data_IF_680943161737
#
_entry.id   IF_680943161737
#
_cell.length_a   1.000
_cell.length_b   1.000
_cell.length_c   1.000
_cell.angle_alpha   90.00
_cell.angle_beta   90.00
_cell.angle_gamma   90.00
#
_symmetry.space_group_name_H-M   'P 1'
#
loop_
_entity.id
_entity.type
_entity.pdbx_description
1 polymer ?
#
# COMPACT_ATOMS: atom_id res chain seq x y z
N UNK A 1 0.43 15.85 -6.78
CA UNK A 1 0.88 15.87 -8.22
C UNK A 1 0.70 14.31 -8.58
N UNK A 2 0.21 14.00 -9.83
CA UNK A 2 0.05 12.71 -10.23
C UNK A 2 1.56 12.80 -10.65
N UNK A 3 2.03 11.20 -10.72
CA UNK A 3 3.13 11.07 -11.46
C UNK A 3 2.89 10.99 -13.11
N UNK A 4 3.67 11.52 -13.67
CA UNK A 4 3.58 11.74 -15.07
C UNK A 4 4.03 10.51 -15.57
N UNK A 5 4.73 9.55 -14.90
CA UNK A 5 5.45 8.50 -15.64
C UNK A 5 3.36 7.17 -15.46
N UNK A 6 2.80 7.64 -14.37
CA UNK A 6 1.95 6.76 -14.27
C UNK A 6 0.52 7.01 -14.81
N UNK A 7 0.68 8.59 -15.04
CA UNK A 7 -0.67 9.34 -16.55
C UNK A 7 -0.43 8.69 -17.66
N UNK A 8 0.93 8.68 -18.37
CA UNK A 8 1.57 7.69 -19.16
C UNK A 8 1.49 6.44 -19.55
N UNK A 9 1.77 5.82 -18.46
CA UNK A 9 1.12 4.48 -18.51
C UNK A 9 -0.20 3.92 -18.33
N UNK A 10 -1.20 4.76 -17.95
CA UNK A 10 -2.34 4.62 -17.81
C UNK A 10 -2.99 5.00 -19.26
N UNK A 11 -2.46 5.82 -20.03
CA UNK A 11 -3.21 6.14 -21.03
C UNK A 11 -2.84 4.99 -22.47
N UNK A 12 -1.21 4.44 -21.76
CA UNK A 12 -0.84 3.36 -22.85
C UNK A 12 -1.51 2.08 -22.84
N UNK A 13 -2.25 1.93 -21.56
CA UNK A 13 -2.64 0.95 -20.92
C UNK A 13 -4.59 0.88 -21.73
N UNK A 14 -4.88 2.42 -22.10
CA UNK A 14 -6.38 2.34 -22.68
C UNK A 14 -6.42 2.20 -23.80
N UNK A 15 -5.23 2.96 -24.53
CA UNK A 15 -4.85 2.91 -25.94
C UNK A 15 -4.70 1.45 -26.83
N UNK A 16 -4.18 0.42 -25.73
CA UNK A 16 -3.76 -0.91 -26.33
C UNK A 16 -5.26 -1.59 -26.00
N UNK A 17 -6.12 -1.47 -24.72
CA UNK A 17 -7.22 -1.88 -25.05
C UNK A 17 -8.40 -1.52 -25.43
N UNK A 18 -8.09 -0.51 -26.23
CA UNK A 18 -9.14 0.38 -26.98
C UNK A 18 -8.99 0.17 -28.50
N UNK A 19 -7.55 -0.33 -28.84
CA UNK A 19 -7.38 -1.24 -30.18
C UNK A 19 -7.18 -2.48 -30.36
N UNK A 20 -7.56 -3.29 -29.07
CA UNK A 20 -7.41 -4.49 -28.53
C UNK A 20 -8.92 -5.07 -28.70
N UNK A 21 -9.90 -4.72 -28.80
CA UNK A 21 -11.08 -5.21 -28.13
C UNK A 21 -11.26 -5.58 -26.38
N UNK A 22 -10.30 -4.41 -25.87
CA UNK A 22 -10.14 -4.56 -23.89
C UNK A 22 -9.35 -5.64 -23.57
N UNK A 23 -8.09 -5.86 -24.21
CA UNK A 23 -7.13 -7.09 -24.26
C UNK A 23 -5.59 -6.10 -24.56
N UNK A 24 -4.31 -6.65 -24.40
CA UNK A 24 -3.07 -6.00 -24.32
C UNK A 24 -2.71 -5.93 -23.30
N UNK A 25 -3.26 -6.03 -21.94
CA UNK A 25 -2.42 -5.64 -20.58
C UNK A 25 -2.48 -6.99 -19.96
N UNK A 26 -1.04 -7.01 -19.53
CA UNK A 26 -1.23 -8.16 -18.47
C UNK A 26 0.15 -7.65 -17.38
N UNK A 27 -0.49 -7.50 -16.15
CA UNK A 27 0.78 -7.39 -14.98
C UNK A 27 0.64 -8.65 -14.24
N UNK A 28 1.60 -8.91 -13.73
CA UNK A 28 2.25 -9.68 -12.67
C UNK A 28 2.92 -8.90 -11.56
N UNK A 29 2.49 -9.88 -10.58
CA UNK A 29 3.04 -9.39 -9.14
C UNK A 29 2.66 -10.71 -7.93
N UNK A 30 3.67 -10.63 -7.49
CA UNK A 30 3.45 -11.50 -6.22
C UNK A 30 2.80 -10.61 -5.04
N UNK A 31 2.68 -9.67 -4.78
CA UNK A 31 1.94 -8.56 -4.20
C UNK A 31 0.76 -7.53 -4.37
N UNK A 32 -0.58 -7.87 -4.77
CA UNK A 32 -1.51 -7.05 -5.89
C UNK A 32 -1.55 -6.05 -4.47
N UNK A 33 -1.64 -6.25 -3.18
CA UNK A 33 -1.74 -5.26 -1.96
C UNK A 33 -1.29 -5.57 -1.72
N UNK A 34 -0.32 -4.32 -0.75
CA UNK A 34 0.50 -4.57 -0.26
C UNK A 34 0.60 -3.92 1.49
N UNK A 35 -0.01 -2.37 0.87
CA UNK A 35 0.00 -1.52 2.01
C UNK A 35 -1.79 -1.32 2.07
N UNK A 36 -2.64 -0.99 1.43
CA UNK A 36 -4.03 -0.87 1.11
C UNK A 36 -4.77 -1.25 0.03
N UNK A 37 -6.30 -1.53 0.68
CA UNK A 37 -6.62 -1.85 -0.88
C UNK A 37 -7.04 -0.98 -1.82
N UNK A 38 -6.39 0.31 -1.26
CA UNK A 38 -6.64 1.53 -2.64
C UNK A 38 -5.98 1.16 -3.79
N UNK A 39 -4.66 0.12 -3.38
CA UNK A 39 -4.01 -0.64 -4.35
C UNK A 39 -4.76 -1.35 -5.63
N UNK A 40 -5.91 -1.98 -4.87
CA UNK A 40 -6.98 -3.04 -5.80
C UNK A 40 -7.78 -1.76 -6.68
N UNK A 41 -8.30 -0.66 -5.70
CA UNK A 41 -8.37 0.24 -7.20
C UNK A 41 -8.19 0.71 -8.28
N UNK A 42 -6.36 1.04 -8.39
CA UNK A 42 -5.61 1.44 -8.95
C UNK A 42 -5.25 0.32 -10.14
N UNK A 43 -5.36 -0.85 -9.80
CA UNK A 43 -5.06 -2.28 -10.78
C UNK A 43 -6.46 -2.42 -11.51
N UNK A 44 -8.01 -2.23 -10.72
CA UNK A 44 -8.84 -1.82 -11.31
C UNK A 44 -9.04 -0.92 -12.81
N UNK A 45 -8.33 0.13 -12.25
CA UNK A 45 -8.37 1.41 -13.09
C UNK A 45 -7.69 0.84 -14.83
N UNK A 46 -6.75 -0.08 -14.26
CA UNK A 46 -5.88 -0.37 -15.46
C UNK A 46 -6.34 -1.46 -16.35
N UNK A 47 -7.61 -2.52 -15.62
CA UNK A 47 -7.20 -3.57 -16.21
C UNK A 47 -9.13 -3.69 -16.59
N UNK A 48 -10.01 -2.94 -15.37
CA UNK A 48 -11.37 -2.95 -15.51
C UNK A 48 -12.01 -1.84 -15.78
N UNK A 49 -11.73 -0.81 -16.81
CA UNK A 49 -12.08 0.52 -16.22
C UNK A 49 -13.79 0.46 -17.14
N UNK A 50 -14.09 -0.20 -17.83
CA UNK A 50 -15.67 -0.22 -17.91
C UNK A 50 -16.47 -1.17 -17.11
N UNK A 51 -16.00 -1.98 -16.16
CA UNK A 51 -16.82 -1.89 -15.24
C UNK A 51 -17.18 -1.15 -14.00
N UNK A 52 -15.71 -0.74 -13.76
CA UNK A 52 -15.85 0.31 -12.75
C UNK A 52 -16.66 1.29 -13.21
N UNK A 53 -16.92 1.83 -14.59
CA UNK A 53 -18.00 3.00 -15.13
C UNK A 53 -19.26 2.63 -15.09
N UNK A 54 -19.40 0.76 -15.19
CA UNK A 54 -20.58 0.59 -15.26
C UNK A 54 -21.55 0.50 -13.65
N UNK A 55 -20.44 0.35 -12.92
CA UNK A 55 -20.91 0.56 -11.37
C UNK A 55 -20.39 1.52 -11.07
N UNK A 56 -20.53 2.22 -11.48
CA UNK A 56 -20.46 4.07 -10.78
C UNK A 56 -19.64 3.52 -9.94
N UNK A 57 -17.80 2.77 -10.41
CA UNK A 57 -17.12 3.18 -9.22
C UNK A 57 -15.75 3.78 -9.90
N UNK A 58 -16.01 4.68 -10.80
CA UNK A 58 -14.70 5.32 -11.67
C UNK A 58 -13.74 6.09 -10.37
N UNK A 59 -14.54 6.69 -9.26
CA UNK A 59 -13.89 7.53 -8.69
C UNK A 59 -13.12 6.48 -7.44
N UNK A 60 -12.03 6.97 -7.14
CA UNK A 60 -11.98 6.24 -5.51
C UNK A 60 -12.82 6.22 -4.75
N UNK A 61 -13.03 7.51 -4.90
CA UNK A 61 -14.09 7.91 -3.58
C UNK A 61 -15.79 7.16 -3.08
N UNK A 62 -16.09 7.12 -4.47
CA UNK A 62 -17.29 5.96 -4.51
C UNK A 62 -16.57 4.62 -4.52
N UNK A 63 -15.96 3.90 -5.18
CA UNK A 63 -15.54 2.71 -5.07
C UNK A 63 -15.54 2.58 -3.67
N UNK A 64 -14.34 3.20 -2.59
CA UNK A 64 -14.22 3.23 -1.63
C UNK A 64 -14.93 3.34 -0.24
N UNK A 65 -16.46 3.85 -0.50
CA UNK A 65 -17.39 3.96 0.23
C UNK A 65 -18.57 2.90 0.20
N UNK A 66 -18.51 1.88 -0.87
CA UNK A 66 -18.87 0.91 -1.44
C UNK A 66 -18.36 -0.29 -0.66
N UNK A 67 -16.46 -0.22 -0.15
CA UNK A 67 -16.17 -1.33 0.37
C UNK A 67 -15.59 -1.34 1.71
N UNK A 68 -15.15 0.06 2.35
CA UNK A 68 -14.95 0.39 3.48
C UNK A 68 -15.37 1.19 4.04
N UNK A 69 -15.17 1.08 5.23
CA UNK A 69 -15.60 2.92 6.66
C UNK A 69 -14.49 2.92 7.23
N UNK A 70 -14.50 4.54 6.86
CA UNK A 70 -12.76 4.93 7.21
C UNK A 70 -13.30 5.92 8.77
N UNK A 71 -12.52 5.51 9.88
CA UNK A 71 -12.66 6.45 11.27
C UNK A 71 -11.10 6.85 11.23
N UNK A 72 -11.37 7.55 12.25
CA UNK A 72 -9.92 7.96 12.85
C UNK A 72 -9.56 6.95 14.28
N UNK A 73 -7.94 6.84 14.00
CA UNK A 73 -7.81 5.74 14.80
C UNK A 73 -6.47 6.50 15.31
N UNK A 74 -6.30 6.23 16.93
CA UNK A 74 -4.70 6.52 17.76
C UNK A 74 -3.96 5.45 17.33
N UNK A 75 -2.95 6.34 16.80
CA UNK A 75 -1.66 5.24 15.82
C UNK A 75 -0.18 5.27 16.89
N UNK A 76 0.48 4.79 17.57
CA UNK A 76 1.83 5.46 17.81
C UNK A 76 2.81 5.75 16.40
N UNK A 77 2.97 7.44 16.99
CA UNK A 77 4.04 8.00 15.94
C UNK A 77 5.52 7.21 15.39
N UNK A 78 5.76 6.78 14.35
CA UNK A 78 6.33 5.90 13.62
C UNK A 78 7.77 6.47 14.40
N UNK A 79 8.29 7.33 14.31
CA UNK A 79 9.32 7.80 15.08
C UNK A 79 9.40 7.79 16.37
N UNK A 80 8.46 7.03 17.34
CA UNK A 80 8.05 6.79 18.62
C UNK A 80 7.53 8.35 19.29
N UNK A 81 7.50 8.32 20.54
CA UNK A 81 7.09 9.66 21.45
C UNK A 81 6.08 9.85 21.46
N UNK A 82 5.05 9.09 21.01
CA UNK A 82 3.65 9.23 21.92
C UNK A 82 2.30 8.76 20.62
N UNK A 83 1.60 9.45 20.89
CA UNK A 83 0.26 8.65 19.63
C UNK A 83 -0.05 9.98 18.83
N UNK A 84 -0.76 9.94 17.72
CA UNK A 84 -1.21 10.76 16.61
C UNK A 84 -2.52 10.17 16.50
N UNK A 85 -3.53 11.37 16.20
CA UNK A 85 -5.15 10.67 15.67
C UNK A 85 -4.46 10.16 13.66
N UNK A 86 -5.63 9.51 13.41
CA UNK A 86 -5.12 8.84 11.77
C UNK A 86 -6.04 8.74 11.25
N UNK A 87 -6.82 9.18 10.22
CA UNK A 87 -7.83 8.18 9.18
C UNK A 87 -7.19 6.98 8.75
N UNK A 88 -7.94 5.83 9.30
CA UNK A 88 -7.49 4.49 8.56
C UNK A 88 -9.22 4.17 7.87
N UNK A 89 -9.10 3.29 6.71
CA UNK A 89 -9.77 2.02 6.54
C UNK A 89 -10.01 0.64 7.95
N UNK A 90 -11.37 0.96 8.73
CA UNK A 90 -10.90 0.28 9.95
C UNK A 90 -11.89 -0.92 9.64
N UNK A 91 -13.24 -0.92 8.61
CA UNK A 91 -13.92 -1.70 8.25
C UNK A 91 -13.88 -2.28 6.95
N UNK A 92 -13.94 -3.51 6.49
CA UNK A 92 -14.28 -3.22 5.35
C UNK A 92 -15.81 -4.37 5.04
N UNK A 93 -16.25 -4.66 4.01
CA UNK A 93 -17.53 -4.67 3.83
C UNK A 93 -17.73 -5.10 2.25
N UNK A 94 -18.64 -6.29 2.28
CA UNK A 94 -19.02 -6.54 0.62
C UNK A 94 -17.70 -7.24 -0.12
N UNK A 95 -16.64 -7.49 0.42
CA UNK A 95 -15.31 -8.05 0.03
C UNK A 95 -15.48 -9.36 -1.38
N UNK A 96 -16.81 -10.43 -0.73
CA UNK A 96 -16.76 -11.27 -1.58
C UNK A 96 -16.93 -10.54 -3.49
N UNK A 97 -18.79 -9.45 -3.03
CA UNK A 97 -18.70 -8.87 -4.09
C UNK A 97 -17.43 -8.08 -5.09
N UNK A 98 -16.43 -7.44 -4.45
CA UNK A 98 -15.33 -7.06 -5.00
C UNK A 98 -14.38 -8.03 -5.41
N UNK A 99 -14.00 -8.79 -4.67
CA UNK A 99 -13.03 -10.41 -5.35
C UNK A 99 -14.48 -10.96 -6.68
N UNK A 100 -15.13 -11.43 -6.66
CA UNK A 100 -16.00 -11.46 -7.68
C UNK A 100 -15.73 -10.70 -9.09
N UNK A 101 -15.62 -9.18 -9.08
CA UNK A 101 -15.71 -8.57 -10.24
C UNK A 101 -14.25 -8.40 -10.83
N UNK A 102 -13.28 -8.62 -9.38
CA UNK A 102 -11.85 -8.68 -9.75
C UNK A 102 -11.46 -9.72 -10.24
N UNK A 103 -11.81 -11.10 -10.00
CA UNK A 103 -11.79 -12.25 -10.68
C UNK A 103 -11.88 -12.41 -12.01
N UNK A 104 -12.31 -11.67 -12.62
CA UNK A 104 -13.04 -11.81 -14.39
C UNK A 104 -11.36 -11.29 -15.07
N UNK A 105 -10.83 -10.78 -14.19
CA UNK A 105 -9.61 -10.29 -14.99
C UNK A 105 -8.31 -10.97 -14.46
N UNK A 106 -8.52 -11.27 -13.48
CA UNK A 106 -6.84 -11.83 -12.42
C UNK A 106 -7.00 -13.30 -12.00
N UNK A 107 -6.20 -14.02 -12.36
CA UNK A 107 -5.69 -15.38 -12.17
C UNK A 107 -4.98 -15.55 -10.78
N UNK A 108 -5.27 -15.65 -9.63
CA UNK A 108 -4.86 -15.45 -8.38
C UNK A 108 -4.67 -16.74 -7.70
N UNK A 109 -2.88 -17.20 -7.97
CA UNK A 109 -2.64 -18.32 -7.29
C UNK A 109 -2.33 -17.88 -5.70
N UNK A 110 -2.64 -18.35 -4.83
CA UNK A 110 -1.50 -18.60 -3.15
C UNK A 110 -0.85 -19.57 -3.37
N UNK A 111 0.00 -19.47 -2.07
CA UNK A 111 1.43 -20.03 -2.43
C UNK A 111 0.87 -21.71 -1.88
N UNK A 112 0.22 -22.00 -0.87
CA UNK A 112 -0.50 -23.12 -1.22
C UNK A 112 -1.75 -23.98 -2.43
N UNK A 113 -1.11 -22.98 -3.51
CA UNK A 113 -1.73 -23.62 -4.94
C UNK A 113 -0.98 -24.23 -5.39
N UNK A 114 0.55 -23.92 -5.21
CA UNK A 114 1.93 -23.46 -6.10
C UNK A 114 2.18 -24.89 -5.63
N UNK A 115 2.65 -25.71 -6.40
CA UNK A 115 3.46 -27.03 -5.82
C UNK A 115 4.90 -26.90 -6.05
N UNK A 116 5.99 -25.82 -5.65
CA UNK A 116 6.74 -25.32 -5.80
C UNK A 116 8.04 -26.35 -4.83
N UNK A 117 8.61 -27.35 -5.75
CA UNK A 117 9.29 -28.17 -4.42
C UNK A 117 10.54 -26.92 -3.86
N UNK A 118 10.80 -27.44 -2.90
CA UNK A 118 12.18 -26.91 -2.26
C UNK A 118 11.84 -25.57 -1.68
N UNK A 119 10.46 -25.13 -1.25
CA UNK A 119 9.76 -23.93 -0.66
C UNK A 119 10.45 -24.05 0.84
N UNK A 120 11.69 -22.75 1.42
CA UNK A 120 11.43 -23.33 2.91
C UNK A 120 10.24 -22.94 3.76
N UNK A 121 10.50 -24.00 4.25
CA UNK A 121 9.07 -24.20 5.33
C UNK A 121 9.68 -23.41 6.72
N UNK A 122 9.03 -22.82 7.37
CA UNK A 122 9.24 -21.88 8.85
C UNK A 122 9.21 -23.61 9.94
N UNK A 123 10.51 -24.31 10.73
CA UNK A 123 9.96 -24.95 11.53
C UNK A 123 9.11 -25.34 12.65
N UNK A 124 8.33 -24.00 13.12
CA UNK A 124 7.41 -24.39 13.60
C UNK A 124 6.23 -23.96 13.26
N UNK A 125 5.87 -23.33 11.88
CA UNK A 125 4.60 -22.93 11.20
C UNK A 125 4.51 -21.26 11.32
N UNK A 126 5.10 -20.94 12.60
CA UNK A 126 4.76 -19.38 12.98
C UNK A 126 6.39 -18.37 12.56
N UNK A 127 6.08 -17.06 13.02
CA UNK A 127 7.58 -16.59 13.03
C UNK A 127 7.85 -16.33 14.42
N UNK A 128 8.99 -16.80 14.94
CA UNK A 128 9.18 -16.21 16.06
C UNK A 128 10.33 -15.04 16.13
N UNK A 129 9.50 -14.00 17.17
CA UNK A 129 9.31 -12.79 17.61
C UNK A 129 10.75 -13.15 18.77
N UNK A 130 11.73 -12.38 18.19
CA UNK A 130 12.79 -12.02 19.06
C UNK A 130 12.97 -10.83 19.59
N UNK A 131 13.00 -10.63 20.90
CA UNK A 131 13.01 -9.48 21.22
C UNK A 131 14.28 -8.76 22.12
N UNK A 132 15.11 -7.91 21.90
CA UNK A 132 16.12 -7.51 22.99
C UNK A 132 16.19 -6.37 22.80
N UNK A 133 16.79 -6.11 24.61
CA UNK A 133 17.21 -4.92 24.51
C UNK A 133 17.98 -3.62 23.55
N UNK A 134 17.20 -2.39 23.21
CA UNK A 134 18.18 -2.01 22.74
C UNK A 134 19.39 -1.31 23.86
N UNK A 135 20.60 -1.37 23.00
CA UNK A 135 21.63 -0.75 22.89
C UNK A 135 21.68 1.11 23.22
N UNK A 136 23.02 1.67 24.45
CA UNK A 136 22.50 2.68 24.45
C UNK A 136 22.63 3.55 23.20
N UNK A 137 24.02 3.12 22.39
CA UNK A 137 24.14 3.60 21.02
C UNK A 137 22.82 3.64 20.67
N UNK A 138 21.89 2.84 20.26
CA UNK A 138 20.80 2.44 19.65
C UNK A 138 19.77 3.40 20.34
N UNK A 139 19.72 3.79 21.18
CA UNK A 139 19.09 4.94 22.34
C UNK A 139 18.86 6.24 21.57
N UNK A 140 20.52 6.37 21.81
CA UNK A 140 20.92 8.19 21.27
C UNK A 140 20.37 8.43 20.27
N UNK A 141 20.04 7.23 18.51
CA UNK A 141 20.18 7.48 17.84
C UNK A 141 19.12 7.79 17.58
N UNK A 142 17.86 6.87 18.69
CA UNK A 142 16.19 6.91 18.40
C UNK A 142 15.94 8.38 18.66
N UNK A 143 16.74 8.84 20.09
CA UNK A 143 16.39 10.10 20.82
C UNK A 143 16.97 11.75 19.88
N UNK A 144 17.98 11.60 18.56
CA UNK A 144 18.11 12.25 17.61
C UNK A 144 17.08 12.05 16.70
N UNK A 145 16.45 10.91 16.13
CA UNK A 145 15.35 11.07 15.31
C UNK A 145 14.14 11.66 15.77
N UNK A 146 13.49 11.37 16.44
CA UNK A 146 12.78 11.71 17.61
C UNK A 146 12.67 13.17 17.53
N UNK A 147 13.21 13.61 17.93
CA UNK A 147 13.93 15.54 17.63
C UNK A 147 13.95 16.11 16.71
N UNK A 148 14.82 15.41 15.44
CA UNK A 148 14.57 16.04 13.64
C UNK A 148 13.17 15.47 13.26
N UNK A 149 12.28 14.63 13.86
CA UNK A 149 10.97 14.60 13.12
C UNK A 149 10.02 15.62 13.78
N UNK A 150 10.40 15.71 15.08
CA UNK A 150 9.51 17.20 15.39
C UNK A 150 9.85 18.30 15.20
N UNK A 151 10.92 18.54 14.56
CA UNK A 151 11.60 19.50 13.92
C UNK A 151 11.07 20.17 12.74
N UNK A 152 10.93 18.63 11.51
CA UNK A 152 10.44 18.49 10.93
C UNK A 152 8.97 19.24 10.47
N UNK A 153 7.86 18.24 11.44
CA UNK A 153 6.71 18.46 11.34
C UNK A 153 6.36 19.81 12.09
N UNK A 154 7.03 20.61 12.65
CA UNK A 154 6.75 22.17 13.14
C UNK A 154 7.32 22.66 11.93
N UNK A 155 7.98 22.22 10.93
CA UNK A 155 8.28 23.44 9.86
C UNK A 155 9.70 24.24 10.55
N UNK A 156 10.34 23.65 11.45
CA UNK A 156 11.64 24.53 12.16
C UNK A 156 12.70 24.02 11.37
N UNK A 157 12.86 23.30 10.25
CA UNK A 157 13.84 22.98 9.34
C UNK A 157 12.80 22.94 8.36
N UNK A 158 13.98 23.42 7.49
CA UNK A 158 13.09 23.36 5.87
C UNK A 158 13.76 21.66 4.98
N UNK A 159 12.71 21.75 4.12
CA UNK A 159 12.67 20.62 3.80
C UNK A 159 13.71 20.10 2.62
N UNK A 160 14.58 21.19 2.28
CA UNK A 160 15.70 20.46 1.45
C UNK A 160 17.09 20.53 2.27
N UNK A 161 16.85 21.03 3.74
CA UNK A 161 17.88 20.54 4.78
C UNK A 161 17.71 19.34 5.89
N UNK A 162 16.29 19.14 5.88
CA UNK A 162 16.18 17.90 6.65
C UNK A 162 14.41 17.67 6.17
N UNK A 163 13.83 16.48 6.19
CA UNK A 163 12.72 15.77 5.65
C UNK A 163 12.70 14.16 6.03
N UNK A 164 11.27 13.89 6.49
CA UNK A 164 10.94 12.45 6.82
C UNK A 164 11.35 11.34 5.69
N UNK A 165 11.67 11.86 4.57
CA UNK A 165 12.24 10.78 3.73
C UNK A 165 13.49 10.59 3.83
N UNK A 166 14.16 11.99 3.93
CA UNK A 166 15.91 11.08 4.40
C UNK A 166 16.05 10.84 6.12
N UNK A 167 15.31 11.37 7.15
CA UNK A 167 15.70 10.90 8.39
C UNK A 167 15.44 9.34 8.09
N UNK A 168 13.48 8.68 7.62
CA UNK A 168 13.09 7.26 7.19
C UNK A 168 14.69 6.73 6.43
N UNK A 169 14.95 7.12 5.69
CA UNK A 169 16.15 6.75 4.72
C UNK A 169 17.55 6.17 5.96
N UNK A 170 17.78 7.04 6.53
CA UNK A 170 18.89 6.56 7.74
C UNK A 170 18.81 5.87 8.84
N UNK A 171 17.48 5.90 9.24
CA UNK A 171 17.02 4.55 9.89
C UNK A 171 16.98 3.02 9.41
N UNK A 172 17.05 2.83 8.23
CA UNK A 172 17.31 1.82 7.58
C UNK A 172 18.56 1.28 7.56
N UNK A 173 19.29 2.36 7.79
CA UNK A 173 21.20 1.96 7.59
C UNK A 173 21.42 1.02 9.01
#
# INVERSE_FOLDING_TARGET
SSSQRAFDMLLKCQYLQETNQGRGVVFATGTPISNSISELFVMQRYLQPQELERFGWSYFDTWIAHFAKKASVLELKPEGGGYRMRDRFVRFYNLPELMAVFREVADIKTADMLDIPGLPAVRTGKAEIVSVEATPAQQAIMADFILRAEAIRTGRVKPEEDNMLKLTGEARL
#
